data_IF_084807988631
#
_entry.id   IF_084807988631
#
_cell.length_a   1.000
_cell.length_b   1.000
_cell.length_c   1.000
_cell.angle_alpha   90.00
_cell.angle_beta   90.00
_cell.angle_gamma   90.00
#
_symmetry.space_group_name_H-M   'P 1'
#
loop_
_entity.id
_entity.type
_entity.pdbx_description
1 polymer ?
#
# COMPACT_ATOMS: atom_id res chain seq x y z
N UNK A 1 -3.20 6.23 6.66
CA UNK A 1 -4.60 7.02 7.04
C UNK A 1 -5.20 8.38 5.60
N UNK A 2 -5.33 7.22 4.81
CA UNK A 2 -6.02 7.25 3.81
C UNK A 2 -7.29 6.87 3.33
N UNK A 3 -8.59 6.84 4.18
CA UNK A 3 -10.06 6.39 4.19
C UNK A 3 -10.32 8.30 3.68
N UNK A 4 -10.86 7.86 2.43
CA UNK A 4 -11.60 9.10 2.06
C UNK A 4 -11.38 9.72 1.18
N UNK A 5 -9.44 9.18 0.41
CA UNK A 5 -8.80 9.63 -0.41
C UNK A 5 -9.42 8.89 -1.86
N UNK A 6 -10.05 7.78 -1.98
CA UNK A 6 -11.34 7.17 -2.69
C UNK A 6 -12.43 7.18 -2.27
N UNK A 7 -13.81 7.27 -2.55
CA UNK A 7 -15.01 6.89 -2.80
C UNK A 7 -14.83 5.27 -2.31
N UNK A 8 -15.22 5.20 -1.03
CA UNK A 8 -15.24 3.69 -0.14
C UNK A 8 -15.99 3.12 -0.45
N UNK A 9 -16.99 3.57 -1.30
CA UNK A 9 -18.42 2.80 -1.99
C UNK A 9 -18.08 2.26 -3.50
N UNK A 10 -16.89 2.96 -3.85
CA UNK A 10 -16.80 2.85 -5.19
C UNK A 10 -16.53 0.99 -5.47
N UNK A 11 -16.74 0.77 -6.82
CA UNK A 11 -16.63 -0.84 -6.83
C UNK A 11 -14.47 -1.16 -7.09
N UNK A 12 -14.23 -0.01 -7.20
CA UNK A 12 -13.04 0.09 -7.05
C UNK A 12 -12.01 -0.03 -5.76
N UNK A 13 -12.82 0.18 -5.25
CA UNK A 13 -12.13 0.45 -4.04
C UNK A 13 -11.66 -0.69 -2.93
N UNK A 14 -10.39 -0.99 -2.43
CA UNK A 14 -10.38 -2.27 -2.11
C UNK A 14 -10.43 -1.78 -0.48
N UNK A 15 -10.78 -0.81 0.03
CA UNK A 15 -10.83 -0.67 1.35
C UNK A 15 -9.28 -0.50 2.51
N UNK A 16 -9.36 -0.58 3.10
CA UNK A 16 -8.05 -0.82 4.39
C UNK A 16 -6.94 -2.09 4.00
N UNK A 17 -5.39 -1.21 3.33
CA UNK A 17 -4.73 -2.10 3.20
C UNK A 17 -3.82 -2.51 4.72
N UNK A 18 -3.20 -3.70 5.47
CA UNK A 18 -2.57 -3.71 6.69
C UNK A 18 -3.28 -4.88 8.04
N UNK A 19 -2.51 -5.06 8.54
CA UNK A 19 -2.90 -5.34 10.40
C UNK A 19 -4.72 -5.88 10.30
N UNK A 20 -5.11 -4.62 10.38
CA UNK A 20 -6.67 -4.46 10.20
C UNK A 20 -7.40 -4.25 8.65
N UNK A 21 -6.64 -4.57 8.13
CA UNK A 21 -7.52 -4.12 6.39
C UNK A 21 -8.00 -5.27 6.30
N UNK A 22 -8.98 -5.38 5.07
CA UNK A 22 -9.61 -5.66 4.25
C UNK A 22 -8.71 -7.00 3.74
N UNK A 23 -9.20 -8.26 3.53
CA UNK A 23 -8.34 -9.94 3.09
C UNK A 23 -8.33 -9.38 1.76
N UNK A 24 -8.80 -8.60 0.69
CA UNK A 24 -8.92 -8.50 -0.48
C UNK A 24 -7.76 -7.81 -0.69
N UNK A 25 -8.25 -6.29 -0.08
CA UNK A 25 -6.93 -5.28 -0.12
C UNK A 25 -5.32 -5.98 -0.17
N UNK A 26 -5.03 -7.17 0.88
CA UNK A 26 -4.31 -7.47 1.52
C UNK A 26 -3.64 -8.57 0.24
N UNK A 27 -4.57 -9.39 -0.48
CA UNK A 27 -4.50 -10.04 -1.31
C UNK A 27 -4.02 -9.46 -2.72
N UNK A 28 -4.52 -8.60 -2.94
CA UNK A 28 -4.53 -7.28 -3.94
C UNK A 28 -2.41 -7.24 -4.35
N UNK A 29 -2.38 -6.81 -3.26
CA UNK A 29 -0.94 -6.15 -2.70
C UNK A 29 0.09 -7.42 -2.64
N UNK A 30 -0.50 -8.84 -2.80
CA UNK A 30 0.53 -9.75 -2.22
C UNK A 30 0.74 -10.14 -4.12
N UNK A 31 -0.20 -9.99 -4.95
CA UNK A 31 -0.09 -10.69 -6.26
C UNK A 31 0.06 -9.31 -7.00
N UNK A 32 0.12 -8.25 -7.17
CA UNK A 32 0.32 -7.30 -7.88
C UNK A 32 2.00 -7.11 -8.07
N UNK A 33 2.02 -6.53 -9.59
CA UNK A 33 3.42 -6.81 -10.08
C UNK A 33 3.88 -5.06 -9.91
N UNK A 34 3.11 -3.94 -9.73
CA UNK A 34 3.87 -2.60 -9.61
C UNK A 34 2.82 -2.19 -8.57
N UNK A 35 3.64 -1.31 -7.67
CA UNK A 35 2.62 -0.25 -6.68
C UNK A 35 3.16 0.84 -6.86
N UNK A 36 2.07 1.51 -6.93
CA UNK A 36 2.06 3.19 -6.49
C UNK A 36 1.49 3.82 -5.25
N UNK A 37 2.28 4.11 -4.63
CA UNK A 37 2.37 4.32 -3.49
C UNK A 37 2.08 5.92 -3.22
N UNK A 38 1.32 7.05 -3.09
CA UNK A 38 0.63 8.17 -3.22
C UNK A 38 0.60 8.70 -1.54
N UNK A 39 1.66 9.42 -0.79
CA UNK A 39 1.75 9.85 0.12
C UNK A 39 1.46 9.36 1.23
N UNK A 40 2.42 7.77 1.59
CA UNK A 40 2.33 6.73 2.02
C UNK A 40 3.53 6.85 2.42
N UNK A 41 3.90 5.97 3.77
CA UNK A 41 4.78 5.85 4.21
C UNK A 41 4.33 4.35 4.63
N UNK A 42 5.79 3.50 4.38
CA UNK A 42 5.68 1.59 4.88
C UNK A 42 5.69 1.70 6.10
N UNK A 43 5.11 2.21 6.69
CA UNK A 43 4.58 1.78 8.68
C UNK A 43 4.15 0.41 8.61
N UNK A 44 4.74 -0.11 10.15
CA UNK A 44 4.82 -1.93 10.43
C UNK A 44 3.63 -2.08 10.50
N UNK A 45 2.85 -1.80 10.13
CA UNK A 45 1.60 -2.02 10.58
C UNK A 45 1.01 -2.47 9.37
N UNK A 46 1.16 -1.79 8.49
CA UNK A 46 1.30 -2.01 6.42
C UNK A 46 1.67 -2.98 6.44
N UNK A 47 3.30 -3.31 6.05
CA UNK A 47 4.19 -4.00 6.28
C UNK A 47 4.82 -4.42 6.92
N UNK A 48 3.77 -5.43 8.00
CA UNK A 48 4.34 -6.34 8.88
C UNK A 48 6.06 -6.69 8.90
N UNK A 49 5.86 -7.22 7.81
CA UNK A 49 7.67 -7.90 7.80
C UNK A 49 7.95 -7.44 6.10
N UNK A 50 8.79 -6.28 6.02
CA UNK A 50 9.08 -4.99 4.46
C UNK A 50 9.72 -5.92 3.39
N UNK A 51 10.44 -6.58 3.98
CA UNK A 51 10.89 -7.85 2.74
C UNK A 51 9.53 -8.55 2.74
N UNK A 52 8.86 -9.17 2.89
CA UNK A 52 7.76 -10.07 2.33
C UNK A 52 6.29 -8.95 1.73
N UNK A 53 6.66 -7.81 2.13
CA UNK A 53 5.48 -6.71 1.37
C UNK A 53 5.74 -7.00 0.02
N UNK A 54 4.58 -7.27 -0.65
CA UNK A 54 4.42 -7.05 -1.89
C UNK A 54 5.25 -8.02 -2.71
N UNK A 55 5.76 -9.50 -2.86
CA UNK A 55 6.24 -9.99 -2.97
C UNK A 55 6.92 -10.50 -4.26
N UNK A 56 5.67 -9.95 -4.98
CA UNK A 56 5.53 -10.18 -6.66
C UNK A 56 5.99 -9.00 -7.48
N UNK A 57 5.96 -8.06 -6.72
CA UNK A 57 5.82 -6.37 -7.01
C UNK A 57 6.69 -6.31 -7.73
N UNK A 58 7.60 -5.71 -9.22
CA UNK A 58 8.79 -5.83 -9.81
C UNK A 58 9.15 -4.39 -9.69
N UNK A 59 8.22 -3.40 -9.42
CA UNK A 59 8.28 -1.83 -8.84
C UNK A 59 7.57 -0.85 -8.29
N UNK A 60 8.51 -0.24 -7.92
CA UNK A 60 7.00 0.99 -6.94
C UNK A 60 7.60 2.31 -6.88
N UNK A 61 6.50 2.92 -7.78
CA UNK A 61 6.17 4.20 -7.30
C UNK A 61 5.84 4.77 -6.64
N UNK A 62 6.95 5.56 -5.68
CA UNK A 62 6.71 6.59 -4.24
C UNK A 62 6.87 7.77 -4.13
N UNK A 63 5.61 8.64 -4.85
CA UNK A 63 5.36 9.99 -4.25
C UNK A 63 5.13 10.35 -2.73
N UNK A 64 6.10 11.31 -2.22
CA UNK A 64 6.18 11.55 -1.05
C UNK A 64 7.14 12.48 -1.51
N UNK A 65 6.59 13.63 -0.34
CA UNK A 65 6.89 15.13 -0.53
C UNK A 65 8.67 15.39 0.39
N UNK A 66 7.87 14.28 1.44
CA UNK A 66 9.26 14.08 2.33
C UNK A 66 10.29 13.11 1.42
N UNK A 67 11.58 13.55 1.46
CA UNK A 67 12.73 12.82 0.98
C UNK A 67 12.85 11.97 1.61
N UNK A 68 12.80 12.20 3.01
CA UNK A 68 13.44 10.70 3.86
C UNK A 68 12.50 9.53 4.23
N UNK A 69 11.33 9.36 3.16
CA UNK A 69 10.57 8.62 3.13
C UNK A 69 11.00 7.70 1.88
N UNK A 70 11.30 7.88 0.88
CA UNK A 70 11.56 7.41 -0.46
C UNK A 70 13.01 6.87 -0.49
N UNK A 71 13.81 7.05 0.07
CA UNK A 71 15.29 5.91 0.19
C UNK A 71 15.40 5.18 1.01
N UNK A 72 14.05 4.81 1.78
CA UNK A 72 14.11 3.38 2.79
C UNK A 72 13.81 1.88 1.98
#
# INVERSE_FOLDING_TARGET
MGIGAIDTQSELSLQMLGMHGTAFANYAVEDCDFIIALGSRFDDRVAAVPKQFAPKAKAVAHFDIDASEIER
#
